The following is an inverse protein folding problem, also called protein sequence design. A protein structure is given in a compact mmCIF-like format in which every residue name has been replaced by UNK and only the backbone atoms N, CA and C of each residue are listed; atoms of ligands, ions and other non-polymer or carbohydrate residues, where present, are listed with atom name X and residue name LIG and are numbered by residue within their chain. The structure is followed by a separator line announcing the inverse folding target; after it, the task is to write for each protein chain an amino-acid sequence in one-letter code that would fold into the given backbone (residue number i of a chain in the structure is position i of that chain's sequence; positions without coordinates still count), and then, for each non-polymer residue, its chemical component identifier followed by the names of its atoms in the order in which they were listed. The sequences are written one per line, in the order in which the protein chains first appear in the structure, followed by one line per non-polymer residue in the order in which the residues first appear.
data_IF_692305142692
#
_entry.id   IF_692305142692
#
_cell.length_a   1.000
_cell.length_b   1.000
_cell.length_c   1.000
_cell.angle_alpha   90.00
_cell.angle_beta   90.00
_cell.angle_gamma   90.00
#
_symmetry.space_group_name_H-M   'P 1'
#
loop_
_entity.id
_entity.type
_entity.pdbx_description
1 polymer ?
#
# COMPACT_ATOMS: atom_id res chain seq x y z
N UNK A 1 36.90 0.11 -14.23
CA UNK A 1 35.55 -1.20 -13.71
C UNK A 1 35.23 0.30 -12.70
N UNK A 2 34.03 1.21 -13.34
CA UNK A 2 33.60 2.11 -12.07
C UNK A 2 32.33 1.25 -11.37
N UNK A 3 32.59 0.91 -10.08
CA UNK A 3 31.48 0.81 -9.35
C UNK A 3 30.79 1.99 -8.71
N UNK A 4 30.17 1.88 -9.57
CA UNK A 4 29.41 3.71 -9.37
C UNK A 4 28.47 3.13 -7.66
N UNK A 5 29.55 3.42 -6.72
CA UNK A 5 28.31 3.71 -5.12
C UNK A 5 27.20 3.84 -5.55
N UNK A 6 26.36 4.03 -5.67
CA UNK A 6 24.68 4.06 -5.58
C UNK A 6 24.60 4.33 -3.56
N UNK A 7 24.34 6.22 -3.49
CA UNK A 7 24.03 6.51 -2.10
C UNK A 7 23.05 6.55 -2.42
N UNK A 8 22.29 5.48 -2.15
CA UNK A 8 20.21 5.69 -2.05
C UNK A 8 20.12 5.83 -0.48
N UNK A 9 19.49 6.67 0.02
CA UNK A 9 18.91 7.05 1.06
C UNK A 9 17.51 6.03 1.10
N UNK A 10 17.58 5.17 2.30
CA UNK A 10 15.98 4.49 2.81
C UNK A 10 15.42 5.61 4.14
N UNK A 11 14.37 5.33 4.19
CA UNK A 11 13.70 6.11 5.64
C UNK A 11 12.47 4.88 5.52
N UNK A 12 11.85 5.23 6.77
CA UNK A 12 10.76 5.04 7.16
C UNK A 12 10.48 5.70 8.06
N UNK A 13 8.92 6.19 8.30
CA UNK A 13 8.25 6.96 9.14
C UNK A 13 6.92 6.57 9.63
N UNK A 14 6.03 6.76 11.02
CA UNK A 14 4.79 6.44 11.17
C UNK A 14 4.17 7.57 12.01
N UNK A 15 3.71 8.16 11.76
CA UNK A 15 2.87 8.95 12.79
C UNK A 15 1.49 8.61 13.19
N UNK A 16 0.93 8.66 14.34
CA UNK A 16 -0.31 8.59 14.86
C UNK A 16 -0.68 9.67 15.69
N UNK A 17 -1.71 10.19 15.30
CA UNK A 17 -2.44 10.84 16.11
C UNK A 17 -4.17 10.96 16.59
N UNK A 18 -3.94 10.84 17.95
CA UNK A 18 -5.24 10.44 18.49
C UNK A 18 -5.81 11.77 19.11
N UNK A 19 -6.79 11.97 17.85
CA UNK A 19 -7.62 13.36 17.92
C UNK A 19 -8.76 12.92 19.46
N UNK A 20 -9.41 11.93 19.13
CA UNK A 20 -10.04 11.56 20.25
C UNK A 20 -9.74 10.29 20.80
N UNK A 21 -9.76 9.64 21.89
CA UNK A 21 -9.93 8.29 22.70
C UNK A 21 -10.33 7.02 21.39
N UNK A 22 -11.64 7.43 20.76
CA UNK A 22 -12.39 6.98 19.18
C UNK A 22 -12.19 7.19 18.30
N UNK A 23 -11.11 8.38 18.08
CA UNK A 23 -10.81 8.54 16.68
C UNK A 23 -9.62 8.79 16.24
N UNK A 24 -8.96 8.10 15.49
CA UNK A 24 -7.29 8.24 15.83
C UNK A 24 -6.99 7.95 14.19
N UNK A 25 -6.02 8.95 13.68
CA UNK A 25 -5.62 9.37 12.02
C UNK A 25 -4.04 8.90 12.02
N UNK A 26 -3.68 8.10 11.45
CA UNK A 26 -2.12 7.67 10.96
C UNK A 26 -1.58 8.13 9.53
N UNK A 27 -0.43 8.42 9.61
CA UNK A 27 0.40 8.49 8.49
C UNK A 27 1.11 7.78 8.41
N UNK A 28 2.23 7.30 7.35
CA UNK A 28 3.42 6.51 6.83
C UNK A 28 3.43 6.85 5.84
N UNK A 29 5.10 7.00 6.09
CA UNK A 29 6.10 7.35 4.82
C UNK A 29 7.49 6.21 4.92
N UNK A 30 7.71 5.82 3.59
CA UNK A 30 8.75 4.81 3.19
C UNK A 30 9.36 4.52 2.17
N UNK A 31 10.91 4.61 2.32
CA UNK A 31 11.27 4.20 0.67
C UNK A 31 12.59 3.70 0.85
N UNK A 32 12.57 2.77 0.26
CA UNK A 32 13.56 1.43 0.33
C UNK A 32 13.94 1.54 -1.39
N UNK A 33 15.22 1.30 -1.35
CA UNK A 33 16.06 0.95 -2.30
C UNK A 33 16.34 -0.51 -2.44
N UNK A 34 16.11 -1.23 -3.59
CA UNK A 34 16.77 -2.88 -3.52
C UNK A 34 17.38 -3.00 -4.48
N UNK A 35 18.46 -3.68 -4.62
CA UNK A 35 19.07 -4.44 -6.12
C UNK A 35 18.19 -5.98 -6.31
N UNK A 36 17.71 -5.75 -7.45
CA UNK A 36 17.20 -6.94 -8.55
C UNK A 36 18.44 -7.60 -9.08
N UNK A 37 18.56 -8.61 -8.82
CA UNK A 37 19.35 -9.52 -9.80
C UNK A 37 18.43 -10.21 -10.18
N UNK A 38 18.15 -9.61 -11.67
CA UNK A 38 17.30 -10.05 -12.87
C UNK A 38 17.05 -9.35 -13.77
N UNK A 39 17.05 -9.43 -15.00
CA UNK A 39 16.66 -9.05 -15.99
C UNK A 39 16.42 -7.41 -16.40
N UNK A 40 17.78 -6.87 -16.48
CA UNK A 40 17.32 -5.64 -16.73
C UNK A 40 17.19 -4.32 -16.69
N UNK A 41 16.95 -4.59 -15.04
CA UNK A 41 16.73 -3.40 -13.78
C UNK A 41 17.83 -3.68 -13.07
N UNK A 42 18.84 -2.43 -12.71
CA UNK A 42 20.35 -2.70 -11.49
C UNK A 42 19.64 -2.56 -9.98
N UNK A 43 18.54 -1.30 -9.82
CA UNK A 43 17.84 -1.28 -8.75
C UNK A 43 16.63 -0.81 -8.64
N UNK A 44 15.88 -0.87 -8.03
CA UNK A 44 13.85 -0.09 -7.77
C UNK A 44 14.30 0.13 -6.50
N UNK A 45 13.91 1.63 -7.30
CA UNK A 45 13.46 2.54 -5.81
C UNK A 45 11.90 2.55 -5.64
N UNK A 46 11.49 2.17 -4.34
CA UNK A 46 10.18 2.29 -3.34
C UNK A 46 10.19 3.14 -2.70
N UNK A 47 8.89 3.48 -2.91
CA UNK A 47 8.34 4.85 -2.14
C UNK A 47 7.07 4.68 -1.61
N UNK A 48 6.51 4.25 -0.77
CA UNK A 48 5.47 3.79 0.23
C UNK A 48 4.58 4.83 0.85
N UNK A 49 3.56 5.19 0.56
CA UNK A 49 2.72 6.28 1.33
C UNK A 49 1.19 5.60 1.76
N UNK A 50 0.78 6.05 3.18
CA UNK A 50 -0.10 5.94 3.43
C UNK A 50 -0.77 6.71 4.63
N UNK A 51 -2.33 6.24 4.73
CA UNK A 51 -3.00 7.22 5.37
C UNK A 51 -4.05 6.29 5.68
N UNK A 52 -4.69 6.40 7.47
CA UNK A 52 -5.21 5.87 7.58
C UNK A 52 -6.02 6.49 8.45
N UNK A 53 -7.74 6.02 9.10
CA UNK A 53 -8.29 6.47 10.09
C UNK A 53 -8.97 5.26 10.40
N UNK A 54 -9.02 5.51 11.56
CA UNK A 54 -10.17 4.41 12.68
C UNK A 54 -10.33 5.22 13.74
N UNK A 55 -12.36 4.61 13.55
CA UNK A 55 -13.07 5.71 13.99
C UNK A 55 -13.87 4.41 15.00
N UNK A 56 -13.91 4.63 16.20
CA UNK A 56 -14.74 3.52 16.96
C UNK A 56 -15.89 4.43 17.18
N UNK A 57 -16.76 4.25 16.51
CA UNK A 57 -18.02 4.46 16.00
C UNK A 57 -19.54 4.90 17.81
N UNK A 58 -18.88 3.25 18.23
CA UNK A 58 -19.47 3.36 19.17
C UNK A 58 -18.69 1.57 20.11
N UNK A 59 -19.52 1.26 21.03
CA UNK A 59 -18.43 -0.05 21.97
C UNK A 59 -18.89 -0.92 20.97
N UNK A 60 -19.63 -1.25 20.00
CA UNK A 60 -19.77 -2.58 19.53
C UNK A 60 -19.63 -2.07 17.72
N UNK A 61 -19.61 -0.90 17.16
CA UNK A 61 -18.90 -0.69 16.02
C UNK A 61 -17.69 0.03 15.93
N UNK A 62 -16.68 -0.05 14.90
CA UNK A 62 -15.54 0.29 14.52
C UNK A 62 -15.70 0.69 12.86
N UNK A 63 -15.03 1.69 12.25
CA UNK A 63 -14.98 1.93 11.05
C UNK A 63 -13.63 1.84 10.87
N UNK A 64 -12.86 1.64 9.70
CA UNK A 64 -11.71 2.06 9.11
C UNK A 64 -11.64 2.58 7.37
N UNK A 65 -10.84 3.11 7.36
CA UNK A 65 -10.62 3.48 6.05
C UNK A 65 -9.16 4.28 5.66
N UNK A 66 -8.75 3.51 4.87
CA UNK A 66 -7.09 3.73 4.61
C UNK A 66 -6.99 3.90 2.97
N UNK A 67 -6.16 4.88 2.98
CA UNK A 67 -5.55 4.74 1.51
C UNK A 67 -4.02 4.54 1.60
N UNK A 68 -3.35 3.94 0.46
CA UNK A 68 -1.87 3.58 0.30
C UNK A 68 -1.44 3.62 -1.48
N UNK A 69 -0.31 4.49 -1.57
CA UNK A 69 0.56 4.75 -3.03
C UNK A 69 1.84 4.20 -2.71
N UNK A 70 1.73 3.66 -3.35
CA UNK A 70 3.38 2.65 -3.70
C UNK A 70 3.81 2.53 -5.44
N UNK A 71 4.78 4.16 -4.74
CA UNK A 71 5.22 4.21 -6.24
C UNK A 71 6.83 3.02 -6.59
N UNK A 72 7.18 2.73 -7.56
CA UNK A 72 8.58 2.34 -8.26
C UNK A 72 8.80 2.86 -9.27
N UNK A 73 10.32 2.64 -9.04
CA UNK A 73 10.96 3.42 -10.27
C UNK A 73 12.33 2.77 -10.58
N UNK A 74 12.39 1.99 -11.60
CA UNK A 74 12.89 0.97 -12.27
C UNK A 74 13.88 1.41 -12.45
N UNK A 75 15.21 1.19 -12.46
CA UNK A 75 16.31 1.86 -13.00
C UNK A 75 17.64 0.84 -13.61
N UNK A 76 17.71 0.84 -14.43
CA UNK A 76 19.04 0.22 -15.08
C UNK A 76 19.70 0.85 -16.79
N UNK A 77 20.76 0.58 -16.80
CA UNK A 77 21.64 0.30 -17.96
C UNK A 77 21.20 -0.72 -18.84
N UNK A 78 20.06 -0.38 -19.75
CA UNK A 78 20.35 -2.17 -20.73
C UNK A 78 20.19 -1.48 -22.03
N UNK A 79 21.51 -1.89 -22.47
CA UNK A 79 21.96 -1.44 -24.12
C UNK A 79 21.10 -1.50 -25.15
N UNK A 80 20.67 -2.60 -25.03
CA UNK A 80 20.36 -3.93 -26.10
C UNK A 80 19.61 -5.02 -26.00
N UNK A 81 18.41 -4.51 -25.64
CA UNK A 81 17.19 -5.53 -25.63
C UNK A 81 15.55 -4.58 -25.97
N UNK A 82 15.10 -5.44 -26.97
CA UNK A 82 14.13 -4.87 -27.63
C UNK A 82 12.36 -4.66 -26.66
N UNK A 83 12.84 -5.08 -25.73
CA UNK A 83 11.87 -4.94 -24.50
C UNK A 83 12.35 -3.55 -23.52
N UNK A 84 11.27 -2.48 -24.24
CA UNK A 84 11.25 -1.66 -23.27
C UNK A 84 11.01 -1.58 -21.46
N UNK A 85 11.87 -1.45 -20.97
CA UNK A 85 11.72 -1.34 -19.49
C UNK A 85 11.02 -1.00 -18.71
N UNK A 86 10.60 -1.66 -17.85
CA UNK A 86 8.82 -0.64 -17.54
C UNK A 86 9.88 0.27 -16.24
N UNK A 87 9.81 1.57 -16.63
CA UNK A 87 10.26 2.89 -16.29
C UNK A 87 9.75 3.03 -14.96
N UNK A 88 8.24 2.99 -15.22
CA UNK A 88 7.89 3.50 -13.17
C UNK A 88 6.31 2.90 -13.69
N UNK A 89 5.98 2.66 -12.38
CA UNK A 89 4.65 2.46 -12.17
C UNK A 89 4.56 2.76 -10.60
N UNK A 90 2.43 2.91 -10.65
CA UNK A 90 2.53 3.96 -9.33
C UNK A 90 1.25 2.83 -9.40
N UNK A 91 1.10 2.31 -7.73
CA UNK A 91 -0.31 1.42 -7.55
C UNK A 91 -1.06 2.57 -6.11
N UNK A 92 -2.17 2.38 -6.29
CA UNK A 92 -2.93 3.16 -5.31
C UNK A 92 -4.11 2.19 -5.17
N UNK A 93 -4.18 2.16 -3.92
CA UNK A 93 -5.23 1.08 -3.17
C UNK A 93 -6.06 1.97 -2.08
N UNK A 94 -7.14 2.34 -2.17
CA UNK A 94 -7.98 2.49 -1.48
C UNK A 94 -9.07 1.69 -0.23
N UNK A 95 -8.91 0.92 0.68
CA UNK A 95 -9.49 0.26 1.39
C UNK A 95 -10.76 1.08 2.40
N UNK A 96 -12.03 0.81 2.76
CA UNK A 96 -12.47 1.15 4.01
C UNK A 96 -13.31 -0.72 4.66
N UNK A 97 -13.12 -0.75 6.00
CA UNK A 97 -13.56 -1.68 6.60
C UNK A 97 -14.57 -1.12 8.20
N UNK A 98 -15.51 -1.82 7.95
CA UNK A 98 -16.50 -2.01 9.08
C UNK A 98 -16.73 -2.69 10.17
N UNK A 99 -16.55 -3.14 11.11
CA UNK A 99 -16.94 -4.20 12.42
C UNK A 99 -17.77 -3.76 13.05
N UNK A 100 -18.54 -4.91 13.20
CA UNK A 100 -19.80 -4.72 14.14
C UNK A 100 -19.65 -5.89 15.28
N UNK A 101 -20.07 -5.87 16.53
CA UNK A 101 -20.39 -6.58 17.46
C UNK A 101 -21.38 -7.02 18.00
N UNK A 102 -22.00 -8.01 17.06
CA UNK A 102 -23.75 -7.99 17.64
C UNK A 102 -24.10 -8.58 18.75
N UNK A 103 -23.20 -9.37 18.83
CA UNK A 103 -23.08 -9.95 20.61
C UNK A 103 -21.54 -10.14 21.16
N UNK A 104 -21.83 -10.87 22.62
CA UNK A 104 -20.28 -10.84 22.90
C UNK A 104 -19.30 -12.11 22.42
N UNK A 105 -20.41 -13.60 21.83
CA UNK A 105 -19.85 -14.20 20.60
C UNK A 105 -19.81 -13.88 19.33
N UNK A 106 -20.43 -13.03 18.71
CA UNK A 106 -20.44 -12.87 17.55
C UNK A 106 -19.89 -11.77 17.02
N UNK A 107 -19.34 -11.51 15.68
CA UNK A 107 -18.79 -10.34 15.26
C UNK A 107 -19.20 -10.29 13.79
N UNK A 108 -19.49 -9.21 13.04
CA UNK A 108 -19.70 -9.14 11.63
C UNK A 108 -18.53 -8.06 11.53
N UNK A 109 -17.93 -8.66 10.03
CA UNK A 109 -17.21 -7.78 9.23
C UNK A 109 -17.50 -7.22 7.72
N UNK A 110 -17.22 -6.18 7.53
CA UNK A 110 -17.61 -5.90 6.22
C UNK A 110 -16.30 -4.94 5.54
N UNK A 111 -15.14 -5.13 4.27
CA UNK A 111 -14.73 -4.59 3.61
C UNK A 111 -15.04 -4.61 2.45
N UNK A 112 -14.41 -3.15 1.58
CA UNK A 112 -14.02 -3.01 0.44
C UNK A 112 -13.14 -2.20 0.38
N UNK A 113 -12.44 -2.34 -0.74
CA UNK A 113 -11.10 -2.47 -1.32
C UNK A 113 -11.10 -1.75 -3.18
N UNK A 114 -10.10 -1.04 -3.16
CA UNK A 114 -10.24 -0.75 -5.02
C UNK A 114 -8.93 -0.62 -5.13
N UNK A 115 -8.25 -1.17 -6.11
CA UNK A 115 -6.78 -1.11 -6.44
C UNK A 115 -6.91 -0.82 -8.08
N UNK A 116 -6.26 0.19 -8.19
CA UNK A 116 -5.49 0.69 -9.55
C UNK A 116 -4.38 1.25 -9.78
N UNK A 117 -3.70 0.67 -10.69
CA UNK A 117 -2.29 0.74 -11.04
C UNK A 117 -2.30 1.45 -12.86
N UNK A 118 -0.75 2.41 -12.79
CA UNK A 118 -0.93 3.21 -13.43
C UNK A 118 0.82 2.85 -13.80
N UNK A 119 0.92 2.29 -15.22
CA UNK A 119 2.09 1.79 -15.33
C UNK A 119 2.83 2.75 -16.78
N UNK A 120 3.67 3.53 -16.97
CA UNK A 120 4.48 4.33 -17.87
C UNK A 120 3.95 3.23 -19.12
N UNK A 121 4.22 2.13 -19.36
CA UNK A 121 3.89 1.13 -20.22
C UNK A 121 2.03 0.84 -19.72
N UNK A 122 1.28 1.17 -20.75
CA UNK A 122 -0.64 1.36 -20.66
C UNK A 122 -0.80 0.08 -20.39
N UNK A 123 -0.10 -0.84 -20.90
CA UNK A 123 -0.20 -3.01 -21.26
C UNK A 123 -0.47 -2.87 -19.92
N UNK A 124 -0.04 -2.75 -19.00
CA UNK A 124 -0.08 -3.06 -17.39
C UNK A 124 -1.06 -2.48 -16.53
N UNK A 125 -1.74 -1.56 -16.75
CA UNK A 125 -2.71 -0.57 -16.36
C UNK A 125 -3.76 -1.82 -15.23
N UNK A 126 -4.18 -1.81 -14.41
CA UNK A 126 -5.20 -2.89 -14.00
C UNK A 126 -6.45 -2.06 -12.83
N UNK A 127 -7.49 -2.35 -12.92
CA UNK A 127 -8.36 -2.16 -11.67
C UNK A 127 -8.78 -3.20 -11.00
N UNK A 128 -9.18 -3.16 -9.66
CA UNK A 128 -9.76 -4.32 -8.88
C UNK A 128 -10.54 -3.67 -7.83
N UNK A 129 -11.62 -4.34 -7.77
CA UNK A 129 -12.62 -4.00 -6.78
C UNK A 129 -12.59 -5.45 -5.65
N UNK A 130 -12.74 -5.08 -4.56
CA UNK A 130 -12.80 -6.37 -3.86
C UNK A 130 -14.02 -5.81 -3.41
N UNK A 131 -15.16 -6.71 -2.95
CA UNK A 131 -15.72 -6.51 -1.73
C UNK A 131 -15.39 -7.98 -0.02
N UNK A 132 -15.59 -7.62 0.60
CA UNK A 132 -15.36 -9.00 1.63
C UNK A 132 -16.71 -8.54 2.54
N UNK A 133 -16.66 -10.15 3.28
CA UNK A 133 -17.58 -9.90 4.49
C UNK A 133 -16.68 -11.64 5.34
N UNK A 134 -17.43 -11.44 6.42
CA UNK A 134 -16.44 -12.37 7.59
C UNK A 134 -17.15 -12.03 8.54
N UNK A 135 -17.83 -13.24 9.29
CA UNK A 135 -18.42 -13.77 10.24
C UNK A 135 -17.48 -14.27 11.18
N UNK A 136 -16.87 -13.76 12.13
CA UNK A 136 -16.64 -14.48 13.34
C UNK A 136 -17.54 -14.78 14.49
N UNK A 137 -17.13 -15.92 15.04
CA UNK A 137 -17.80 -16.42 16.30
C UNK A 137 -16.99 -16.72 17.49
N UNK A 138 -16.89 -16.63 18.50
CA UNK A 138 -15.90 -17.26 19.83
C UNK A 138 -16.90 -17.80 20.59
N UNK A 139 -16.44 -18.81 21.40
CA UNK A 139 -16.91 -19.66 22.07
C UNK A 139 -16.42 -19.45 23.56
#
# INVERSE_FOLDING_TARGET
MGVENFVGASYDGKVEWLITPRFVVSGTAARAVSSQNGIGATYVIREDYGAAVDWQVSGASRVGIAARQTKRDFRGEDLNLERQPIGSDEVTALSANYSYAASRSLRLGFGLSHRWRDAENSFYDYEATVLSSSIGTQF
#
